data_IF_012348357347
#
_entry.id   IF_012348357347
#
_cell.length_a   1.000
_cell.length_b   1.000
_cell.length_c   1.000
_cell.angle_alpha   90.00
_cell.angle_beta   90.00
_cell.angle_gamma   90.00
#
_symmetry.space_group_name_H-M   'P 1'
#
loop_
_entity.id
_entity.type
_entity.pdbx_description
1 polymer ?
#
# COMPACT_ATOMS: atom_id res chain seq x y z
N UNK A 1 -44.47 16.36 42.87
CA UNK A 1 -44.83 16.98 41.09
C UNK A 1 -43.29 17.38 40.94
N UNK A 2 -42.30 16.86 40.01
CA UNK A 2 -41.23 17.89 39.74
C UNK A 2 -40.98 17.00 38.21
N UNK A 3 -41.37 17.94 37.29
CA UNK A 3 -41.65 17.11 36.12
C UNK A 3 -40.57 17.96 35.51
N UNK A 4 -38.98 16.74 34.94
CA UNK A 4 -37.90 16.43 34.43
C UNK A 4 -38.45 16.70 33.05
N UNK A 5 -38.40 18.18 32.56
CA UNK A 5 -38.06 18.29 31.09
C UNK A 5 -36.56 17.73 30.87
N UNK A 6 -36.61 16.73 29.61
CA UNK A 6 -35.19 15.98 29.03
C UNK A 6 -35.29 17.61 27.95
N UNK A 7 -34.16 17.96 28.03
CA UNK A 7 -33.62 18.54 27.08
C UNK A 7 -33.95 17.99 25.75
N UNK A 8 -34.72 18.19 24.61
CA UNK A 8 -34.70 17.63 23.09
C UNK A 8 -33.46 18.07 22.68
N UNK A 9 -32.61 17.33 22.75
CA UNK A 9 -31.42 17.23 21.21
C UNK A 9 -32.33 17.69 19.81
N UNK A 10 -32.43 19.40 19.81
CA UNK A 10 -32.71 20.04 18.51
C UNK A 10 -31.82 19.48 17.42
N UNK A 11 -32.23 18.91 16.15
CA UNK A 11 -31.04 18.00 15.51
C UNK A 11 -29.85 18.99 15.53
N UNK A 12 -28.87 18.64 15.04
CA UNK A 12 -27.66 19.20 13.93
C UNK A 12 -28.31 19.14 12.69
N UNK A 13 -28.61 20.19 11.93
CA UNK A 13 -29.11 19.93 10.55
C UNK A 13 -27.81 19.93 9.89
N UNK A 14 -28.31 18.84 9.23
CA UNK A 14 -27.47 18.26 8.48
C UNK A 14 -26.91 19.82 7.68
N UNK A 15 -25.59 20.13 7.56
CA UNK A 15 -24.67 21.05 6.34
C UNK A 15 -24.91 20.30 5.31
N UNK A 16 -26.03 21.05 4.01
CA UNK A 16 -25.41 20.06 2.96
C UNK A 16 -24.71 20.83 2.29
N UNK A 17 -23.29 20.12 2.44
CA UNK A 17 -22.21 20.44 1.88
C UNK A 17 -22.46 20.46 -0.29
N UNK A 18 -22.58 21.22 -0.50
CA UNK A 18 -22.43 21.23 -2.38
C UNK A 18 -21.75 21.83 -2.62
N UNK A 19 -20.21 20.67 -2.69
CA UNK A 19 -18.99 20.50 -3.87
C UNK A 19 -19.29 20.28 -5.38
N UNK A 20 -18.65 21.98 -5.66
CA UNK A 20 -17.86 21.90 -6.70
C UNK A 20 -16.77 21.27 -6.76
N UNK A 21 -16.42 20.05 -7.91
CA UNK A 21 -15.15 19.91 -8.62
C UNK A 21 -15.24 20.35 -10.20
N UNK A 22 -13.92 21.26 -10.66
CA UNK A 22 -13.16 21.88 -11.48
C UNK A 22 -12.20 21.67 -12.28
N UNK A 23 -11.51 21.71 -13.22
CA UNK A 23 -11.99 20.51 -13.93
C UNK A 23 -12.30 19.31 -13.81
N UNK A 24 -13.57 18.80 -14.28
CA UNK A 24 -13.98 17.41 -13.45
C UNK A 24 -12.98 16.19 -14.64
N UNK A 25 -12.33 16.84 -15.81
CA UNK A 25 -11.57 15.68 -16.52
C UNK A 25 -10.49 15.15 -15.66
N UNK A 26 -10.07 15.31 -14.54
CA UNK A 26 -8.55 15.14 -14.15
C UNK A 26 -8.66 13.91 -13.13
N UNK A 27 -8.23 13.03 -13.53
CA UNK A 27 -7.95 11.88 -13.00
C UNK A 27 -7.93 11.88 -10.99
N UNK A 28 -7.39 13.13 -10.92
CA UNK A 28 -6.98 13.29 -9.17
C UNK A 28 -8.91 14.31 -8.77
N UNK A 29 -9.56 14.80 -9.77
CA UNK A 29 -10.78 15.27 -9.97
C UNK A 29 -11.72 13.77 -9.11
N UNK A 30 -11.95 13.00 -10.14
CA UNK A 30 -12.68 11.29 -10.26
C UNK A 30 -11.99 10.80 -9.15
N UNK A 31 -11.23 10.54 -8.34
CA UNK A 31 -10.58 9.85 -7.12
C UNK A 31 -11.31 10.93 -6.15
N UNK A 32 -10.72 12.41 -6.02
CA UNK A 32 -11.56 13.21 -4.71
C UNK A 32 -13.07 13.26 -5.01
N UNK A 33 -13.89 12.95 -6.39
CA UNK A 33 -15.36 12.54 -6.17
C UNK A 33 -15.54 11.61 -5.78
N UNK A 34 -14.72 10.12 -6.10
CA UNK A 34 -15.34 8.88 -5.11
C UNK A 34 -15.31 9.27 -3.33
N UNK A 35 -14.00 9.77 -3.37
CA UNK A 35 -13.72 10.14 -1.36
C UNK A 35 -14.92 10.94 -1.05
N UNK A 36 -15.32 12.09 -1.90
CA UNK A 36 -16.53 13.24 -1.52
C UNK A 36 -17.84 12.10 -1.37
N UNK A 37 -18.21 11.61 -1.98
CA UNK A 37 -19.74 10.49 -2.41
C UNK A 37 -19.48 9.36 -0.96
N UNK A 38 -18.09 8.75 -0.74
CA UNK A 38 -18.34 8.09 0.65
C UNK A 38 -18.55 8.61 1.63
N UNK A 39 -18.35 10.19 1.87
CA UNK A 39 -18.64 11.14 2.99
C UNK A 39 -19.73 11.62 3.02
N UNK A 40 -20.70 10.70 1.76
CA UNK A 40 -22.50 11.68 1.21
C UNK A 40 -22.70 13.12 1.45
N UNK A 41 -20.82 13.72 0.47
CA UNK A 41 -21.33 15.29 0.08
C UNK A 41 -22.16 15.11 -1.14
N UNK A 42 -22.97 16.24 -1.18
CA UNK A 42 -23.52 16.37 -2.78
C UNK A 42 -22.42 16.83 -3.76
N UNK A 43 -22.04 16.07 -4.43
CA UNK A 43 -20.98 16.42 -5.79
C UNK A 43 -21.18 16.46 -6.85
N UNK A 44 -21.26 17.66 -7.76
CA UNK A 44 -20.98 18.79 -8.88
C UNK A 44 -19.98 18.58 -9.84
N UNK A 45 -20.43 18.11 -10.44
CA UNK A 45 -18.96 17.99 -11.46
C UNK A 45 -19.29 19.05 -12.40
N UNK A 46 -17.94 19.27 -13.23
CA UNK A 46 -18.04 20.49 -13.87
C UNK A 46 -17.05 20.60 -15.01
N UNK A 47 -17.11 20.47 -16.22
CA UNK A 47 -15.63 20.82 -17.48
C UNK A 47 -16.59 21.90 -18.65
N UNK A 48 -14.94 22.22 -18.81
CA UNK A 48 -15.08 22.79 -20.12
C UNK A 48 -14.92 22.26 -21.39
N UNK A 49 -14.51 21.05 -21.45
CA UNK A 49 -14.77 19.84 -22.38
C UNK A 49 -16.35 19.08 -22.72
N UNK A 50 -16.94 18.91 -21.92
CA UNK A 50 -17.63 17.78 -21.90
C UNK A 50 -18.72 18.54 -21.74
N UNK A 51 -20.12 18.96 -22.63
CA UNK A 51 -21.14 18.75 -22.88
C UNK A 51 -22.37 17.94 -22.28
N UNK A 52 -21.65 16.82 -22.01
CA UNK A 52 -22.93 15.87 -21.47
C UNK A 52 -23.04 15.52 -20.00
N UNK A 53 -24.19 15.50 -19.39
CA UNK A 53 -24.87 16.35 -18.70
C UNK A 53 -24.38 14.94 -17.21
N UNK A 54 -24.00 13.91 -17.36
CA UNK A 54 -24.83 12.89 -16.54
C UNK A 54 -23.17 11.81 -16.76
N UNK A 55 -22.50 12.02 -15.05
CA UNK A 55 -21.60 11.26 -14.75
C UNK A 55 -21.72 10.39 -13.22
N UNK A 56 -21.21 8.88 -13.46
CA UNK A 56 -21.64 8.26 -12.36
C UNK A 56 -21.24 8.97 -10.69
N UNK A 57 -19.71 9.40 -11.04
CA UNK A 57 -19.13 10.43 -9.87
C UNK A 57 -19.43 11.19 -9.44
N UNK A 58 -20.79 11.99 -10.18
CA UNK A 58 -21.37 13.76 -9.70
C UNK A 58 -23.15 13.00 -9.34
N UNK A 59 -23.64 14.11 -8.70
CA UNK A 59 -25.13 13.67 -8.67
C UNK A 59 -25.86 14.71 -9.57
N UNK A 60 -25.17 16.34 -9.96
CA UNK A 60 -25.05 16.76 -11.09
C UNK A 60 -23.72 16.84 -12.03
N UNK A 61 -24.13 17.31 -13.36
CA UNK A 61 -22.74 18.18 -13.76
C UNK A 61 -22.93 18.99 -14.80
N UNK A 62 -22.29 19.78 -14.49
CA UNK A 62 -22.23 21.26 -15.50
C UNK A 62 -21.08 21.64 -16.37
N UNK A 63 -21.77 22.67 -17.63
CA UNK A 63 -20.40 22.90 -18.09
C UNK A 63 -19.88 24.43 -17.30
N UNK A 64 -18.57 24.82 -17.58
CA UNK A 64 -18.71 25.42 -17.22
C UNK A 64 -17.08 25.97 -18.19
N UNK A 65 -16.88 27.25 -18.47
CA UNK A 65 -16.04 27.65 -19.78
C UNK A 65 -14.61 27.64 -19.31
N UNK A 66 -13.60 27.86 -19.96
CA UNK A 66 -12.56 27.82 -19.83
C UNK A 66 -12.06 29.06 -18.78
N UNK A 67 -11.18 28.85 -18.15
CA UNK A 67 -10.53 29.85 -17.25
C UNK A 67 -10.03 31.47 -17.32
N UNK A 68 -9.81 31.25 -19.64
CA UNK A 68 -9.71 31.96 -20.17
C UNK A 68 -10.51 32.52 -20.99
N UNK A 69 -11.78 32.58 -20.72
CA UNK A 69 -12.75 32.67 -21.58
C UNK A 69 -13.53 33.50 -20.49
N UNK A 70 -13.78 35.24 -21.36
CA UNK A 70 -14.13 35.94 -20.96
C UNK A 70 -15.33 36.13 -19.90
N UNK A 71 -16.29 35.41 -20.38
CA UNK A 71 -18.02 34.94 -19.64
C UNK A 71 -17.79 33.49 -18.32
N UNK A 72 -16.58 33.18 -18.12
CA UNK A 72 -15.92 32.26 -17.29
C UNK A 72 -16.60 32.94 -15.67
N UNK A 73 -15.86 33.94 -15.50
CA UNK A 73 -16.53 34.59 -13.93
C UNK A 73 -17.68 34.81 -13.80
N UNK A 74 -18.51 35.19 -14.22
CA UNK A 74 -20.50 35.37 -14.72
C UNK A 74 -20.63 33.76 -14.66
N UNK A 75 -20.26 32.98 -15.12
CA UNK A 75 -21.12 31.70 -15.40
C UNK A 75 -20.88 31.15 -14.29
N UNK A 76 -19.03 30.99 -13.57
CA UNK A 76 -18.83 30.98 -12.31
C UNK A 76 -19.75 30.92 -11.01
N UNK A 77 -19.93 32.46 -11.03
CA UNK A 77 -20.97 32.86 -9.70
C UNK A 77 -22.36 32.49 -9.90
N UNK A 78 -22.86 32.68 -11.49
CA UNK A 78 -23.96 32.23 -11.37
C UNK A 78 -24.42 30.91 -11.21
N UNK A 79 -23.25 30.12 -11.35
CA UNK A 79 -22.98 28.30 -10.73
C UNK A 79 -23.40 28.03 -9.51
N UNK A 80 -22.75 29.26 -8.76
CA UNK A 80 -22.65 29.13 -7.46
C UNK A 80 -24.28 29.34 -6.46
N UNK A 81 -24.53 29.83 -7.40
CA UNK A 81 -25.91 30.70 -6.81
C UNK A 81 -26.92 29.17 -7.51
N UNK A 82 -26.91 29.13 -8.23
CA UNK A 82 -28.22 28.21 -9.03
C UNK A 82 -28.05 26.87 -7.90
N UNK A 83 -26.63 26.61 -8.11
CA UNK A 83 -26.75 24.92 -7.67
C UNK A 83 -26.13 25.01 -5.96
N UNK A 84 -26.51 26.51 -5.17
CA UNK A 84 -25.87 26.39 -3.69
C UNK A 84 -24.97 25.77 -3.58
N UNK A 85 -23.81 26.15 -4.33
CA UNK A 85 -22.49 25.65 -4.18
C UNK A 85 -21.96 26.48 -3.26
N UNK A 86 -21.05 25.65 -2.13
CA UNK A 86 -20.30 26.23 -0.92
C UNK A 86 -19.05 25.93 -0.97
N UNK A 87 -19.02 24.72 -1.49
CA UNK A 87 -16.99 24.28 -1.73
C UNK A 87 -16.57 24.12 -2.70
N UNK A 88 -15.19 24.41 -3.58
CA UNK A 88 -15.06 24.22 -4.70
C UNK A 88 -13.71 23.96 -4.61
N UNK A 89 -13.76 22.55 -5.12
CA UNK A 89 -12.40 21.84 -5.50
C UNK A 89 -11.80 22.15 -7.06
N UNK A 90 -10.43 22.29 -6.86
CA UNK A 90 -10.21 22.23 -8.10
C UNK A 90 -8.57 21.92 -8.31
N UNK A 91 -8.41 21.06 -8.86
CA UNK A 91 -7.33 19.87 -8.89
C UNK A 91 -6.18 20.75 -9.95
N UNK A 92 -6.65 21.97 -10.82
CA UNK A 92 -5.43 21.95 -12.04
C UNK A 92 -5.16 23.23 -11.16
N UNK A 93 -3.37 23.41 -10.93
CA UNK A 93 -3.03 24.64 -10.28
C UNK A 93 -3.80 26.34 -10.86
N UNK A 94 -3.45 26.62 -12.03
CA UNK A 94 -4.10 27.39 -13.13
C UNK A 94 -5.72 27.95 -12.66
N UNK A 95 -6.51 27.08 -12.05
CA UNK A 95 -7.66 26.77 -12.49
C UNK A 95 -8.17 27.31 -10.93
N UNK A 96 -7.36 26.55 -9.88
CA UNK A 96 -7.27 27.21 -8.58
C UNK A 96 -7.00 28.83 -8.08
N UNK A 97 -5.37 28.90 -8.60
CA UNK A 97 -5.12 30.19 -8.53
C UNK A 97 -6.26 31.44 -9.34
N UNK A 98 -6.49 31.02 -10.04
CA UNK A 98 -8.16 31.76 -10.69
C UNK A 98 -9.22 32.20 -10.06
N UNK A 99 -9.68 30.74 -9.95
CA UNK A 99 -11.00 30.66 -8.88
C UNK A 99 -10.30 31.38 -7.04
N UNK A 100 -9.18 31.36 -6.31
CA UNK A 100 -8.66 32.27 -5.42
C UNK A 100 -8.52 33.87 -5.52
N UNK A 101 -8.34 34.07 -6.45
CA UNK A 101 -8.53 35.42 -7.25
C UNK A 101 -9.39 36.38 -7.21
N UNK A 102 -10.85 35.37 -7.73
CA UNK A 102 -12.25 35.85 -7.80
C UNK A 102 -12.88 35.67 -6.28
N UNK A 103 -12.74 34.70 -5.39
CA UNK A 103 -12.67 35.10 -3.71
C UNK A 103 -11.77 36.09 -3.27
N UNK A 104 -11.01 36.40 -3.66
CA UNK A 104 -10.00 37.74 -2.96
C UNK A 104 -10.47 39.09 -3.17
N UNK A 105 -10.63 39.53 -5.08
CA UNK A 105 -11.48 40.57 -5.97
C UNK A 105 -12.70 40.90 -5.58
N UNK A 106 -13.86 39.41 -5.09
CA UNK A 106 -14.87 40.48 -5.00
C UNK A 106 -15.35 39.45 -3.51
N UNK A 107 -15.07 39.86 -2.30
CA UNK A 107 -15.40 38.77 -1.21
C UNK A 107 -16.96 38.92 -0.93
N UNK A 108 -17.79 39.54 -1.35
CA UNK A 108 -19.38 39.55 -1.12
C UNK A 108 -19.79 39.18 -2.22
N UNK A 109 -19.49 38.53 -3.29
CA UNK A 109 -20.33 37.71 -4.17
C UNK A 109 -20.49 36.26 -4.05
N UNK A 110 -21.47 36.23 -3.51
CA UNK A 110 -21.87 34.53 -3.18
C UNK A 110 -20.61 33.80 -2.60
N UNK A 111 -20.17 33.89 -1.22
CA UNK A 111 -19.67 33.50 -0.24
C UNK A 111 -18.96 31.81 -0.74
N UNK A 112 -18.03 30.86 -0.83
CA UNK A 112 -17.56 29.51 -1.12
C UNK A 112 -16.32 29.49 -0.20
N UNK A 113 -15.98 28.33 -0.22
CA UNK A 113 -14.74 27.91 0.68
C UNK A 113 -14.08 27.38 -0.65
N UNK A 114 -12.75 27.74 -1.30
CA UNK A 114 -11.92 26.91 -2.08
C UNK A 114 -11.30 26.13 -1.36
N UNK A 115 -11.31 24.79 -1.44
CA UNK A 115 -10.29 23.57 -0.57
C UNK A 115 -8.98 23.52 -0.83
N UNK A 116 -8.25 23.37 0.47
CA UNK A 116 -6.81 23.55 0.51
C UNK A 116 -6.66 22.22 1.03
N UNK A 117 -5.49 21.85 0.78
CA UNK A 117 -4.26 22.56 -0.11
C UNK A 117 -4.05 23.04 -1.54
N UNK A 118 -3.36 24.00 -1.98
CA UNK A 118 -3.85 24.54 -3.18
C UNK A 118 -2.83 23.62 -4.10
N UNK A 119 -3.09 23.32 -5.41
CA UNK A 119 -2.76 21.92 -6.16
C UNK A 119 -1.15 21.44 -6.30
N UNK A 120 -0.18 22.47 -6.11
CA UNK A 120 1.13 22.12 -6.09
C UNK A 120 1.65 22.13 -4.82
N UNK A 121 0.73 22.52 -3.56
CA UNK A 121 1.15 21.99 -2.24
C UNK A 121 0.59 21.32 -2.20
N UNK A 122 -0.01 20.54 -2.47
CA UNK A 122 -1.25 19.32 -2.25
C UNK A 122 0.05 17.58 -2.79
N UNK A 123 0.60 18.22 -3.82
CA UNK A 123 1.64 17.73 -4.82
C UNK A 123 2.65 17.12 -4.02
N UNK A 124 3.00 18.49 -3.63
CA UNK A 124 4.28 18.12 -2.42
C UNK A 124 3.86 17.45 -1.30
N UNK A 125 3.06 17.35 -0.99
CA UNK A 125 2.71 17.00 0.74
C UNK A 125 2.44 15.73 0.41
N UNK A 126 2.24 14.75 -1.24
CA UNK A 126 2.37 13.50 -1.55
C UNK A 126 3.37 12.63 -1.54
N UNK A 127 4.52 13.98 -1.75
CA UNK A 127 5.66 13.62 -1.65
C UNK A 127 6.55 13.88 -0.65
N UNK A 128 6.34 14.65 0.31
CA UNK A 128 6.46 15.02 1.79
C UNK A 128 6.64 13.62 2.88
N UNK A 129 6.05 13.10 2.94
CA UNK A 129 6.12 11.79 3.71
C UNK A 129 7.06 10.98 3.31
N UNK A 130 7.13 10.62 2.24
CA UNK A 130 8.31 9.55 1.32
C UNK A 130 9.33 10.37 1.80
N UNK A 131 9.85 11.69 1.67
CA UNK A 131 11.45 12.71 2.04
C UNK A 131 11.61 12.12 2.98
N UNK A 132 10.60 11.89 4.08
CA UNK A 132 10.47 12.18 5.95
C UNK A 132 11.51 11.01 6.16
N UNK A 133 10.56 9.37 5.38
CA UNK A 133 10.65 8.79 5.95
C UNK A 133 12.10 8.09 5.39
N UNK A 134 12.68 8.74 4.23
CA UNK A 134 13.92 8.31 3.39
C UNK A 134 15.17 8.93 4.48
N UNK A 135 14.61 10.20 5.00
CA UNK A 135 15.84 11.07 5.86
C UNK A 135 16.14 10.30 7.36
N UNK A 136 14.67 9.72 7.69
CA UNK A 136 15.40 8.64 8.52
C UNK A 136 15.69 7.07 8.58
N UNK A 137 15.47 6.71 6.60
CA UNK A 137 16.14 5.32 6.74
C UNK A 137 18.04 5.49 6.21
N UNK A 138 18.17 6.51 5.77
CA UNK A 138 19.23 7.14 5.78
C UNK A 138 20.33 7.04 6.50
N UNK A 139 19.95 7.28 7.61
CA UNK A 139 20.33 7.02 8.92
C UNK A 139 20.79 6.20 10.31
N UNK A 140 19.37 5.19 9.35
CA UNK A 140 19.59 3.93 10.01
C UNK A 140 20.82 3.35 9.97
N UNK A 141 21.35 2.55 11.06
CA UNK A 141 22.31 1.91 11.44
C UNK A 141 22.00 0.22 11.79
N UNK A 142 20.90 0.02 11.22
CA UNK A 142 20.52 -1.44 11.85
C UNK A 142 21.38 -2.60 11.10
N UNK A 143 21.82 -2.57 9.77
CA UNK A 143 22.25 -3.23 8.72
C UNK A 143 23.94 -3.01 9.20
N UNK A 144 24.95 -2.68 9.78
CA UNK A 144 26.15 -2.39 10.68
C UNK A 144 25.77 -3.58 12.09
N UNK A 145 24.38 -3.27 12.65
CA UNK A 145 24.15 -3.82 14.00
C UNK A 145 24.64 -5.71 14.02
N UNK A 146 23.23 -5.40 12.69
CA UNK A 146 23.01 -7.60 12.29
C UNK A 146 23.87 -8.19 11.94
N UNK A 147 25.21 -7.42 10.93
CA UNK A 147 25.94 -8.18 10.68
C UNK A 147 27.58 -7.87 10.89
N UNK A 148 28.58 -8.90 11.38
CA UNK A 148 29.70 -8.82 11.87
C UNK A 148 30.49 -8.99 10.22
N UNK A 149 29.90 -9.48 9.70
CA UNK A 149 30.69 -9.88 8.21
C UNK A 149 30.78 -8.76 7.33
N UNK A 150 31.83 -8.69 6.40
CA UNK A 150 31.69 -8.02 4.75
C UNK A 150 31.26 -8.90 4.02
N UNK A 151 30.97 -7.99 2.89
CA UNK A 151 30.89 -6.75 2.57
C UNK A 151 28.96 -5.87 3.10
N UNK A 152 29.15 -4.95 3.93
CA UNK A 152 27.56 -4.68 4.01
C UNK A 152 27.48 -3.77 2.68
N UNK A 153 26.44 -3.56 1.94
CA UNK A 153 26.45 -3.10 0.21
C UNK A 153 25.90 -1.33 1.09
N UNK A 154 26.54 -0.37 -0.16
CA UNK A 154 26.43 1.07 0.32
C UNK A 154 24.94 1.28 0.19
N UNK A 155 24.15 2.31 1.19
CA UNK A 155 23.06 3.02 1.30
C UNK A 155 22.63 3.10 0.25
N UNK A 156 21.11 3.19 -0.25
CA UNK A 156 20.91 4.00 -1.82
C UNK A 156 20.62 5.48 -1.14
N UNK A 157 20.69 6.18 -2.21
CA UNK A 157 20.17 7.83 -2.02
C UNK A 157 18.91 8.30 -1.75
N UNK A 158 19.06 9.42 -1.31
CA UNK A 158 17.70 10.01 -0.78
C UNK A 158 16.62 9.95 -1.26
N UNK A 159 16.29 10.57 -2.91
CA UNK A 159 15.56 10.29 -3.74
C UNK A 159 15.29 8.28 -3.80
N UNK A 160 16.33 7.51 -4.30
CA UNK A 160 15.89 6.30 -4.42
C UNK A 160 15.39 5.76 -2.83
N UNK A 161 14.94 6.26 -1.51
CA UNK A 161 14.16 5.30 -1.05
C UNK A 161 13.24 6.68 -0.59
N UNK A 162 13.32 7.14 -1.27
CA UNK A 162 12.08 8.10 -1.13
C UNK A 162 10.77 7.59 -2.29
N UNK A 163 11.39 7.59 -3.41
CA UNK A 163 11.06 6.38 -4.62
C UNK A 163 10.26 5.17 -4.12
N UNK A 164 11.46 4.35 -3.48
CA UNK A 164 11.01 2.94 -3.00
C UNK A 164 9.89 2.95 -1.88
N UNK A 165 9.52 4.11 -0.66
CA UNK A 165 8.29 4.31 -0.14
C UNK A 165 7.19 5.27 -0.53
N UNK A 166 7.11 5.50 -1.85
CA UNK A 166 6.21 6.16 -2.31
C UNK A 166 5.70 4.89 -3.13
N UNK A 167 6.64 4.13 -3.65
CA UNK A 167 6.02 2.92 -4.31
C UNK A 167 5.24 2.09 -3.32
N UNK A 168 5.73 1.84 -2.51
CA UNK A 168 5.42 0.72 -0.99
C UNK A 168 4.30 1.07 -0.32
N UNK A 169 3.41 2.77 -0.56
CA UNK A 169 2.77 2.96 0.32
C UNK A 169 1.50 3.32 -0.48
N UNK A 170 1.81 2.80 -1.77
CA UNK A 170 0.78 2.93 -3.07
C UNK A 170 0.02 1.71 -3.29
N UNK A 171 0.65 0.69 -2.90
CA UNK A 171 0.41 -1.02 -2.92
C UNK A 171 0.09 -1.03 -1.58
N UNK A 172 -1.34 -1.26 -2.14
CA UNK A 172 -2.42 -1.78 -0.90
C UNK A 172 -1.67 -3.20 0.41
N UNK A 173 -1.73 -3.19 1.18
CA UNK A 173 -1.25 -4.17 2.37
C UNK A 173 -0.80 -3.96 3.66
N UNK A 174 -0.88 -4.78 4.49
CA UNK A 174 -0.68 -4.97 6.34
C UNK A 174 1.09 -4.61 6.38
N UNK A 175 1.71 -3.96 5.65
CA UNK A 175 3.28 -3.44 5.86
C UNK A 175 3.59 -2.64 6.31
N UNK A 176 3.87 -1.66 6.97
CA UNK A 176 4.04 -0.91 7.51
C UNK A 176 5.40 -0.28 7.23
N UNK A 177 5.56 1.07 7.86
CA UNK A 177 7.10 2.01 7.48
C UNK A 177 8.18 1.31 8.30
N UNK A 178 7.49 0.48 9.30
CA UNK A 178 9.36 -0.39 10.08
C UNK A 178 9.36 -0.95 10.02
N UNK A 179 8.88 -1.74 8.93
CA UNK A 179 9.05 -3.14 8.37
C UNK A 179 9.85 -2.94 6.98
N UNK A 180 8.94 -1.97 6.05
CA UNK A 180 10.03 -0.84 4.96
C UNK A 180 11.46 -1.11 5.62
N UNK A 181 11.76 -0.30 6.56
CA UNK A 181 13.01 0.41 6.87
C UNK A 181 13.71 -1.55 7.67
N UNK A 182 12.96 -2.15 8.10
CA UNK A 182 14.00 -3.15 8.32
C UNK A 182 14.43 -4.43 7.14
N UNK A 183 13.52 -4.25 5.72
CA UNK A 183 13.72 -4.88 4.74
C UNK A 183 14.58 -4.06 3.97
N UNK A 184 14.99 -2.67 4.24
CA UNK A 184 15.85 -1.91 3.34
C UNK A 184 17.41 -2.80 4.38
N UNK A 185 17.44 -2.66 5.57
CA UNK A 185 18.78 -2.91 6.37
C UNK A 185 18.88 -4.56 6.14
N UNK A 186 18.28 -5.09 6.18
CA UNK A 186 18.63 -6.55 5.57
C UNK A 186 18.59 -6.93 4.50
N UNK A 187 18.31 -6.00 3.30
CA UNK A 187 18.69 -5.73 1.91
C UNK A 187 20.42 -5.31 1.39
N UNK A 188 20.55 -5.08 2.63
CA UNK A 188 22.16 -4.42 2.11
C UNK A 188 22.96 -5.40 3.06
N UNK A 189 22.68 -6.53 3.28
CA UNK A 189 23.63 -8.14 4.05
C UNK A 189 23.27 -9.36 3.62
N UNK A 190 22.14 -9.15 2.85
CA UNK A 190 21.22 -10.41 2.41
C UNK A 190 22.55 -11.11 1.39
N UNK A 191 23.05 -12.16 1.13
CA UNK A 191 23.70 -13.19 0.17
C UNK A 191 23.17 -12.76 -1.05
N UNK A 192 23.96 -13.37 -2.23
CA UNK A 192 23.30 -13.13 -3.12
C UNK A 192 22.61 -14.95 -3.25
N UNK A 193 20.81 -15.03 -3.72
CA UNK A 193 20.12 -15.90 -4.08
C UNK A 193 18.99 -15.39 -3.88
N UNK A 194 17.71 -16.19 -4.50
CA UNK A 194 16.68 -16.22 -4.19
C UNK A 194 15.81 -15.88 -3.49
N UNK A 195 14.67 -14.90 -3.16
CA UNK A 195 14.06 -14.44 -2.25
C UNK A 195 12.76 -15.04 -2.25
N UNK A 196 12.09 -16.07 -1.36
CA UNK A 196 10.66 -16.65 -1.70
C UNK A 196 9.94 -15.60 -0.17
N UNK A 197 8.69 -15.47 -0.97
CA UNK A 197 7.63 -14.72 0.25
C UNK A 197 6.32 -15.60 0.23
N UNK A 198 5.88 -16.12 0.93
CA UNK A 198 5.09 -17.21 1.28
C UNK A 198 3.97 -16.07 2.15
N UNK A 199 2.64 -15.97 1.25
CA UNK A 199 1.78 -14.98 1.42
C UNK A 199 2.54 -13.94 1.17
N UNK A 200 1.72 -13.18 -0.19
CA UNK A 200 1.92 -12.20 -1.13
C UNK A 200 0.69 -11.29 -1.19
N UNK A 201 -0.24 -11.56 -0.92
CA UNK A 201 -1.69 -10.91 -1.03
C UNK A 201 -1.58 -10.08 -2.25
N UNK A 202 -1.45 -8.30 -2.03
CA UNK A 202 -1.82 -7.36 -2.91
C UNK A 202 0.10 -7.20 -3.59
N UNK A 203 0.88 -7.50 -2.95
CA UNK A 203 1.94 -7.58 -3.40
C UNK A 203 3.26 -6.71 -2.88
N UNK A 204 2.58 -5.72 -1.95
CA UNK A 204 2.88 -4.71 -0.77
C UNK A 204 4.47 -5.09 -0.62
N UNK A 205 5.07 -5.96 0.42
CA UNK A 205 6.75 -6.74 0.62
C UNK A 205 7.40 -7.60 -0.66
N UNK A 206 6.85 -8.05 -1.53
CA UNK A 206 7.36 -8.68 -2.74
C UNK A 206 7.71 -6.84 -3.49
N UNK A 207 7.17 -6.41 -3.73
CA UNK A 207 7.52 -4.80 -4.78
C UNK A 207 8.73 -4.34 -4.03
N UNK A 208 8.74 -3.69 -2.67
CA UNK A 208 10.14 -3.77 -1.54
C UNK A 208 11.30 -4.49 -1.91
N UNK A 209 10.91 -5.64 -1.49
CA UNK A 209 11.58 -6.92 -1.91
C UNK A 209 12.56 -6.73 -3.17
N UNK A 210 11.65 -7.13 -4.33
CA UNK A 210 11.84 -7.06 -5.49
C UNK A 210 12.68 -5.93 -6.20
N UNK A 211 12.48 -4.21 -5.93
CA UNK A 211 12.85 -3.47 -5.95
C UNK A 211 14.31 -3.02 -5.43
N UNK A 212 14.64 -3.64 -3.93
CA UNK A 212 15.26 -3.76 -3.23
C UNK A 212 16.81 -4.66 -4.04
N UNK A 213 15.88 -6.10 -3.98
CA UNK A 213 16.91 -6.76 -5.03
C UNK A 213 17.53 -6.49 -6.38
N UNK A 214 17.05 -5.58 -7.51
CA UNK A 214 17.28 -5.11 -8.04
C UNK A 214 18.38 -4.27 -7.97
N UNK A 215 18.22 -3.20 -7.26
CA UNK A 215 19.18 -2.35 -6.59
C UNK A 215 20.57 -2.86 -6.30
N UNK A 216 20.17 -3.81 -4.98
CA UNK A 216 21.43 -4.42 -4.59
C UNK A 216 21.90 -5.77 -5.04
N UNK A 217 21.11 -5.92 -6.17
CA UNK A 217 21.69 -7.37 -7.43
C UNK A 217 22.25 -8.71 -6.32
N UNK A 218 20.68 -9.07 -5.89
CA UNK A 218 20.77 -10.39 -4.67
C UNK A 218 20.26 -11.25 -5.71
N UNK A 219 19.31 -11.51 -6.10
CA UNK A 219 18.52 -12.66 -7.10
C UNK A 219 16.87 -11.69 -7.58
N UNK A 220 16.49 -12.91 -7.75
CA UNK A 220 14.53 -12.78 -7.81
C UNK A 220 13.93 -13.32 -6.61
N UNK A 221 13.03 -12.48 -7.22
CA UNK A 221 11.33 -12.30 -5.94
C UNK A 221 10.47 -14.01 -5.98
N UNK A 222 10.44 -14.60 -5.88
CA UNK A 222 9.49 -15.59 -6.07
C UNK A 222 8.39 -15.66 -4.44
N UNK A 223 6.80 -15.23 -5.40
CA UNK A 223 6.14 -15.35 -4.48
C UNK A 223 5.03 -16.66 -4.46
N UNK A 224 4.43 -17.13 -3.07
CA UNK A 224 3.68 -18.37 -3.07
C UNK A 224 2.59 -17.65 -2.57
N UNK A 225 1.54 -17.99 -2.91
CA UNK A 225 0.38 -17.62 -2.64
C UNK A 225 -0.58 -18.34 -3.08
N UNK A 226 -1.55 -18.55 -2.94
CA UNK A 226 -2.73 -19.88 -3.31
C UNK A 226 -3.80 -18.30 -3.97
N UNK A 227 -4.11 -17.30 -3.70
CA UNK A 227 -4.77 -16.18 -4.26
C UNK A 227 -6.08 -16.75 -3.82
N UNK A 228 -6.89 -17.42 -2.46
CA UNK A 228 -8.11 -18.18 -2.58
C UNK A 228 -8.50 -17.90 -0.97
N UNK A 229 -8.69 -16.36 -0.89
CA UNK A 229 -8.86 -15.95 0.39
C UNK A 229 -10.30 -16.23 1.08
N UNK A 230 -10.81 -16.52 0.08
CA UNK A 230 -11.89 -17.17 0.15
C UNK A 230 -12.40 -18.64 1.19
N UNK A 231 -10.97 -19.00 0.92
CA UNK A 231 -10.66 -20.50 2.06
C UNK A 231 -10.05 -20.40 3.00
N UNK A 232 -9.55 -18.87 3.24
CA UNK A 232 -9.23 -18.70 4.81
C UNK A 232 -10.13 -18.64 5.76
N UNK A 233 -10.32 -20.03 6.02
CA UNK A 233 -10.77 -20.27 7.81
C UNK A 233 -9.87 -20.00 8.52
N UNK A 234 -10.76 -19.49 9.24
CA UNK A 234 -10.94 -18.57 11.14
C UNK A 234 -9.09 -18.95 11.31
N UNK A 235 -8.62 -17.35 11.38
CA UNK A 235 -7.28 -16.97 11.73
C UNK A 235 -7.10 -17.59 13.09
N UNK A 236 -8.20 -17.69 14.01
CA UNK A 236 -7.94 -18.11 15.70
C UNK A 236 -9.33 -17.77 16.39
N UNK A 237 -9.28 -18.49 17.49
CA UNK A 237 -10.64 -18.24 18.35
C UNK A 237 -9.86 -16.91 18.70
N UNK A 238 -9.13 -16.49 18.95
CA UNK A 238 -9.13 -15.10 19.64
C UNK A 238 -9.87 -13.77 18.08
N UNK A 239 -9.21 -14.23 16.82
CA UNK A 239 -9.70 -13.35 15.91
C UNK A 239 -11.36 -13.16 15.09
N UNK A 240 -12.31 -13.78 16.36
CA UNK A 240 -13.34 -13.77 16.03
C UNK A 240 -14.10 -12.32 15.64
N UNK A 241 -13.67 -11.12 16.26
CA UNK A 241 -14.05 -10.04 15.97
C UNK A 241 -14.11 -9.67 14.58
N UNK A 242 -12.52 -10.42 13.89
CA UNK A 242 -12.38 -10.40 12.41
C UNK A 242 -13.17 -11.40 11.57
N UNK A 243 -13.67 -12.03 12.08
CA UNK A 243 -14.76 -13.41 11.73
C UNK A 243 -16.26 -12.85 11.25
N UNK A 244 -16.34 -11.91 12.13
CA UNK A 244 -17.73 -11.48 12.19
C UNK A 244 -18.46 -10.66 11.28
N UNK A 245 -17.60 -10.27 10.22
CA UNK A 245 -18.16 -9.55 9.26
C UNK A 245 -17.59 -9.59 7.95
N UNK A 246 -17.82 -10.58 7.23
CA UNK A 246 -17.09 -11.18 6.28
C UNK A 246 -17.54 -10.09 4.98
N UNK A 247 -16.55 -9.04 5.17
CA UNK A 247 -16.87 -8.27 3.38
C UNK A 247 -15.83 -9.15 2.54
N UNK A 248 -16.94 -9.92 1.29
CA UNK A 248 -16.73 -11.13 0.70
C UNK A 248 -14.71 -9.90 -0.12
N UNK A 249 -14.45 -10.44 0.52
CA UNK A 249 -13.11 -10.09 -0.92
C UNK A 249 -12.73 -11.12 -1.82
N UNK A 250 -12.48 -10.64 -2.88
CA UNK A 250 -12.26 -10.90 -4.63
C UNK A 250 -11.33 -11.42 -4.79
N UNK A 251 -10.93 -12.82 -4.42
CA UNK A 251 -9.40 -13.02 -4.85
C UNK A 251 -9.35 -12.86 -5.86
N UNK A 252 -9.78 -12.76 -7.03
CA UNK A 252 -9.46 -12.31 -8.17
C UNK A 252 -9.37 -11.04 -8.57
N UNK A 253 -9.61 -10.32 -7.66
CA UNK A 253 -9.41 -8.63 -7.99
C UNK A 253 -8.08 -8.67 -6.94
N UNK A 254 -7.50 -9.11 -6.06
CA UNK A 254 -7.01 -9.51 -5.61
C UNK A 254 -5.07 -9.81 -6.19
N UNK A 255 -5.47 -10.34 -6.35
CA UNK A 255 -4.16 -11.29 -7.43
C UNK A 255 -4.18 -10.50 -8.64
N UNK A 256 -5.58 -9.98 -9.38
CA UNK A 256 -5.14 -8.87 -10.38
C UNK A 256 -3.95 -7.28 -9.86
N UNK A 257 -4.33 -7.24 -8.70
CA UNK A 257 -3.74 -5.84 -8.25
C UNK A 257 -2.54 -6.22 -7.65
N UNK A 258 -1.98 -7.45 -7.61
CA UNK A 258 -0.63 -7.78 -7.51
C UNK A 258 -0.08 -8.30 -8.62
N UNK A 259 -0.49 -8.91 -10.05
CA UNK A 259 -0.14 -8.79 -11.32
C UNK A 259 0.52 -7.14 -11.33
N UNK A 260 -0.84 -6.02 -11.22
CA UNK A 260 -0.30 -5.20 -11.76
C UNK A 260 0.59 -4.38 -11.28
N UNK A 261 1.15 -4.59 -9.79
CA UNK A 261 1.81 -4.01 -9.12
C UNK A 261 3.36 -4.45 -9.46
N UNK A 262 3.40 -6.21 -9.44
CA UNK A 262 4.82 -6.87 -9.69
C UNK A 262 5.15 -6.85 -11.07
N UNK A 263 4.27 -6.34 -12.47
CA UNK A 263 4.95 -6.56 -13.79
C UNK A 263 5.52 -5.42 -13.70
N UNK A 264 5.74 -4.24 -12.90
CA UNK A 264 6.41 -3.05 -13.11
C UNK A 264 8.14 -3.61 -12.54
N UNK A 265 8.51 -4.63 -11.91
CA UNK A 265 9.80 -5.01 -11.62
C UNK A 265 9.87 -6.52 -12.78
N UNK A 266 11.32 -6.48 -13.16
CA UNK A 266 11.60 -7.64 -13.86
C UNK A 266 12.22 -9.38 -13.53
N UNK A 267 12.28 -8.90 -11.91
CA UNK A 267 12.77 -9.70 -10.93
C UNK A 267 11.91 -10.68 -10.44
N UNK A 268 10.36 -10.20 -10.28
CA UNK A 268 9.49 -11.23 -9.63
C UNK A 268 8.43 -11.76 -10.01
N UNK A 269 8.72 -13.16 -9.66
CA UNK A 269 7.86 -13.92 -10.34
C UNK A 269 6.94 -14.66 -9.05
N UNK A 270 6.26 -15.86 -9.23
CA UNK A 270 5.06 -16.38 -8.93
C UNK A 270 4.69 -17.81 -8.76
N UNK A 271 4.26 -18.23 -7.45
CA UNK A 271 3.33 -19.58 -7.45
C UNK A 271 2.70 -19.82 -7.24
N UNK A 272 1.33 -19.85 -7.97
CA UNK A 272 -0.11 -19.75 -7.69
C UNK A 272 -0.66 -21.14 -6.87
N UNK A 273 -0.09 -21.23 -5.51
CA UNK A 273 -0.15 -22.77 -4.71
C UNK A 273 0.07 -22.24 -3.17
N UNK A 274 -0.59 -22.93 -2.95
CA UNK A 274 -0.40 -23.53 -1.05
C UNK A 274 0.87 -24.16 -1.31
N UNK A 275 1.57 -22.96 -0.01
CA UNK A 275 3.00 -23.46 0.55
C UNK A 275 3.73 -24.68 0.07
N UNK A 276 3.19 -25.81 0.55
CA UNK A 276 4.09 -27.34 0.63
C UNK A 276 3.45 -27.86 -0.48
N UNK A 277 2.48 -27.70 -1.63
CA UNK A 277 2.44 -28.25 -2.85
C UNK A 277 3.96 -26.95 -3.64
N UNK A 278 3.72 -25.93 -3.71
CA UNK A 278 4.08 -24.63 -3.98
C UNK A 278 6.56 -25.23 -4.09
N UNK A 279 6.68 -26.14 -3.17
CA UNK A 279 8.08 -26.19 -2.95
C UNK A 279 8.51 -27.11 -4.43
N UNK A 280 7.90 -28.09 -4.82
CA UNK A 280 7.92 -28.80 -6.05
C UNK A 280 8.09 -28.01 -7.17
N UNK A 281 7.13 -27.04 -7.27
CA UNK A 281 7.58 -26.48 -8.37
C UNK A 281 9.14 -25.39 -8.06
N UNK A 282 9.14 -24.75 -7.31
CA UNK A 282 10.67 -24.35 -6.84
C UNK A 282 11.96 -25.17 -7.19
N UNK A 283 11.48 -26.42 -6.72
CA UNK A 283 12.87 -27.40 -6.94
C UNK A 283 13.12 -28.16 -8.97
N UNK A 284 11.65 -27.40 -9.26
CA UNK A 284 12.03 -27.79 -10.32
C UNK A 284 12.38 -26.69 -11.67
N UNK A 285 11.89 -25.18 -11.33
CA UNK A 285 12.54 -24.16 -11.32
C UNK A 285 14.00 -24.07 -11.20
N UNK A 286 14.43 -24.65 -10.37
CA UNK A 286 15.75 -24.59 -10.03
C UNK A 286 16.88 -25.60 -10.99
N UNK A 287 15.98 -26.65 -11.50
CA UNK A 287 16.70 -27.38 -11.88
C UNK A 287 17.11 -26.96 -13.77
N UNK A 288 15.41 -26.16 -14.18
CA UNK A 288 15.67 -25.57 -15.10
C UNK A 288 16.20 -24.17 -15.22
N UNK A 289 16.90 -23.76 -14.05
CA UNK A 289 17.69 -22.03 -13.86
C UNK A 289 16.74 -20.68 -13.90
N UNK A 290 15.15 -21.26 -13.82
CA UNK A 290 14.36 -20.21 -14.68
C UNK A 290 12.71 -20.70 -13.79
N UNK A 291 11.83 -19.65 -13.10
CA UNK A 291 10.92 -19.92 -12.98
C UNK A 291 9.97 -18.82 -14.18
N UNK A 292 8.88 -19.91 -14.61
CA UNK A 292 7.95 -19.31 -15.48
C UNK A 292 6.12 -18.63 -14.87
N UNK A 293 6.28 -17.85 -15.33
CA UNK A 293 4.91 -17.06 -14.79
C UNK A 293 4.03 -16.56 -15.68
N UNK A 294 2.65 -16.81 -15.90
CA UNK A 294 2.08 -16.68 -17.07
C UNK A 294 2.00 -15.45 -17.13
N UNK A 295 1.56 -14.25 -16.12
CA UNK A 295 1.51 -12.90 -16.26
C UNK A 295 2.76 -11.74 -15.99
N UNK A 296 3.78 -12.53 -15.49
CA UNK A 296 5.24 -12.08 -15.08
C UNK A 296 6.59 -12.00 -16.03
N UNK A 297 5.66 -13.31 -17.24
CA UNK A 297 7.08 -14.00 -17.62
C UNK A 297 8.10 -15.13 -16.39
N UNK A 298 9.66 -14.37 -17.09
CA UNK A 298 10.51 -15.62 -16.87
C UNK A 298 11.44 -15.24 -15.82
N UNK A 299 11.56 -15.44 -14.28
CA UNK A 299 12.68 -15.35 -13.59
C UNK A 299 13.72 -16.40 -13.60
N UNK A 300 15.15 -15.77 -13.40
CA UNK A 300 15.79 -16.67 -12.65
C UNK A 300 15.90 -17.22 -11.62
N UNK A 301 16.45 -18.24 -11.23
CA UNK A 301 16.16 -19.09 -10.03
C UNK A 301 17.70 -19.78 -9.92
N UNK A 302 18.01 -19.52 -8.65
CA UNK A 302 19.57 -19.89 -8.57
C UNK A 302 19.50 -21.31 -7.52
N UNK A 303 18.31 -21.63 -6.68
CA UNK A 303 17.98 -22.37 -5.88
C UNK A 303 18.91 -22.57 -4.62
N UNK A 304 19.03 -21.44 -4.16
CA UNK A 304 20.19 -20.96 -3.09
C UNK A 304 18.76 -19.71 -2.34
N UNK A 305 18.08 -19.75 -1.53
CA UNK A 305 16.96 -19.10 -0.79
C UNK A 305 18.27 -18.15 0.02
N UNK A 306 18.49 -16.70 -0.13
CA UNK A 306 19.09 -15.92 0.33
C UNK A 306 18.38 -14.98 1.83
N UNK A 307 16.56 -14.94 1.20
CA UNK A 307 15.78 -14.71 2.01
C UNK A 307 14.76 -15.18 1.99
N UNK A 308 13.76 -16.26 3.20
CA UNK A 308 12.77 -16.52 3.00
C UNK A 308 11.72 -15.82 3.77
N UNK A 309 10.74 -14.77 3.69
CA UNK A 309 9.41 -14.35 4.25
C UNK A 309 8.61 -15.43 4.31
N UNK A 310 8.03 -15.48 5.00
CA UNK A 310 6.79 -16.49 5.98
C UNK A 310 5.67 -15.35 7.06
N UNK A 311 4.72 -14.86 5.60
CA UNK A 311 3.56 -13.47 5.89
C UNK A 311 1.96 -14.97 5.63
N UNK A 312 1.87 -16.23 5.82
CA UNK A 312 0.99 -16.38 5.10
C UNK A 312 -0.02 -16.62 6.26
N UNK A 313 -0.27 -17.91 6.93
CA UNK A 313 -1.32 -18.02 7.75
C UNK A 313 -0.59 -18.30 9.46
N UNK A 314 -1.73 -17.61 10.48
CA UNK A 314 -1.38 -17.24 11.69
C UNK A 314 -1.71 -18.72 12.42
N UNK A 315 -1.55 -19.89 12.14
CA UNK A 315 -2.61 -20.94 12.83
C UNK A 315 -0.77 -21.53 13.05
N UNK A 316 -0.50 -21.88 14.14
CA UNK A 316 0.74 -22.59 14.50
C UNK A 316 0.88 -24.05 13.65
N UNK A 317 0.00 -24.64 13.30
CA UNK A 317 0.52 -25.89 12.29
C UNK A 317 0.44 -25.73 10.93
N UNK A 318 0.12 -24.73 10.40
CA UNK A 318 0.33 -23.98 9.37
C UNK A 318 1.55 -23.40 8.93
N UNK A 319 2.29 -22.45 9.81
CA UNK A 319 3.48 -21.65 9.88
C UNK A 319 4.60 -23.16 10.21
N UNK A 320 5.03 -23.65 10.87
CA UNK A 320 5.19 -24.84 11.08
C UNK A 320 5.15 -25.61 9.71
N UNK A 321 3.92 -26.12 8.75
CA UNK A 321 4.51 -26.32 7.94
C UNK A 321 5.14 -25.95 6.76
N UNK A 322 5.39 -24.18 6.77
CA UNK A 322 5.61 -23.63 5.95
C UNK A 322 7.37 -23.54 6.06
N UNK A 323 7.61 -23.38 7.73
CA UNK A 323 8.96 -23.42 8.37
C UNK A 323 9.38 -24.81 7.54
N UNK A 324 9.21 -25.65 7.86
CA UNK A 324 9.91 -27.12 8.11
C UNK A 324 9.90 -27.05 6.39
N UNK A 325 9.03 -27.16 5.64
CA UNK A 325 9.38 -27.01 3.79
C UNK A 325 10.15 -26.50 3.61
N UNK A 326 9.90 -24.91 3.53
CA UNK A 326 11.00 -24.16 2.78
C UNK A 326 12.47 -24.23 3.67
N UNK A 327 12.33 -23.51 5.07
CA UNK A 327 13.55 -23.61 6.25
C UNK A 327 14.84 -24.07 5.21
N UNK A 328 14.83 -25.46 4.94
CA UNK A 328 15.83 -26.42 4.58
C UNK A 328 16.48 -25.63 3.11
N UNK A 329 16.07 -25.00 2.69
CA UNK A 329 16.19 -24.52 1.37
C UNK A 329 17.35 -22.85 1.58
N UNK A 330 17.06 -22.24 3.03
CA UNK A 330 17.88 -21.62 3.03
C UNK A 330 19.39 -21.86 3.18
N UNK A 331 20.32 -20.86 2.38
CA UNK A 331 21.40 -20.75 2.53
C UNK A 331 22.39 -20.75 3.94
N UNK A 332 23.57 -20.88 4.00
CA UNK A 332 24.11 -20.26 5.22
C UNK A 332 24.31 -18.77 4.96
N UNK A 333 24.32 -18.22 6.04
CA UNK A 333 24.17 -16.69 5.61
C UNK A 333 22.91 -15.96 5.55
N UNK A 334 22.26 -16.76 4.95
CA UNK A 334 20.42 -16.66 4.33
C UNK A 334 19.51 -16.06 5.62
N UNK A 335 18.31 -15.48 5.32
CA UNK A 335 17.54 -14.82 6.27
C UNK A 335 16.23 -15.25 6.21
N UNK A 336 15.85 -16.11 7.70
CA UNK A 336 14.25 -15.87 7.47
C UNK A 336 13.72 -15.19 8.29
N UNK A 337 12.33 -14.72 7.91
CA UNK A 337 11.48 -13.51 8.48
C UNK A 337 10.27 -14.28 8.90
N UNK A 338 9.68 -14.12 9.89
CA UNK A 338 8.35 -14.60 10.29
C UNK A 338 7.50 -13.43 10.97
N UNK A 339 6.63 -12.88 10.27
CA UNK A 339 5.81 -12.01 10.17
C UNK A 339 4.66 -12.55 11.67
N UNK A 340 4.18 -11.62 11.64
CA UNK A 340 2.96 -11.66 12.71
C UNK A 340 3.57 -12.32 14.57
N UNK A 341 4.90 -12.65 14.03
CA UNK A 341 5.52 -12.76 15.52
C UNK A 341 5.14 -11.72 16.84
N UNK A 342 4.64 -10.66 17.04
CA UNK A 342 4.28 -9.60 17.67
C UNK A 342 2.61 -9.69 17.27
N UNK A 343 1.85 -10.31 17.56
CA UNK A 343 0.46 -10.03 16.94
C UNK A 343 -0.59 -10.13 17.94
N UNK A 344 -1.71 -9.27 17.73
CA UNK A 344 -2.67 -9.25 19.20
C UNK A 344 -3.99 -10.26 18.93
N UNK A 345 -3.65 -10.70 17.22
CA UNK A 345 -4.94 -11.69 17.23
C UNK A 345 -4.67 -13.02 17.43
N UNK A 346 -3.27 -13.33 17.62
CA UNK A 346 -3.06 -14.87 17.60
C UNK A 346 -1.65 -14.71 18.31
N UNK A 347 -1.51 -16.48 18.46
CA UNK A 347 0.37 -16.55 18.55
C UNK A 347 0.72 -17.75 17.86
N UNK A 348 0.48 -18.31 16.49
CA UNK A 348 0.92 -18.89 16.03
C UNK A 348 2.21 -18.34 15.34
N UNK A 349 2.56 -17.30 14.77
CA UNK A 349 4.18 -17.14 14.45
C UNK A 349 4.43 -17.02 15.95
N UNK A 350 4.31 -16.44 16.87
CA UNK A 350 4.84 -16.16 17.72
C UNK A 350 5.54 -17.76 18.51
N UNK A 351 5.23 -18.44 18.90
CA UNK A 351 5.42 -19.70 19.22
C UNK A 351 6.37 -20.63 18.29
N UNK A 352 6.03 -20.25 16.65
CA UNK A 352 6.90 -21.16 15.88
C UNK A 352 8.36 -20.71 15.95
N UNK A 353 8.15 -18.95 16.15
CA UNK A 353 9.65 -18.38 16.29
C UNK A 353 10.17 -18.48 17.77
N UNK A 354 9.71 -18.60 19.09
CA UNK A 354 9.95 -19.15 20.79
C UNK A 354 10.85 -20.27 20.37
N UNK A 355 9.98 -21.82 19.42
CA UNK A 355 10.94 -22.56 19.16
C UNK A 355 11.89 -22.65 18.25
N UNK A 356 11.89 -22.25 17.20
CA UNK A 356 13.37 -21.45 16.34
C UNK A 356 14.44 -21.36 17.52
N UNK A 357 14.16 -20.16 17.64
CA UNK A 357 15.22 -19.55 18.46
C UNK A 357 15.55 -20.44 19.48
N UNK A 358 14.89 -22.14 19.83
CA UNK A 358 15.74 -22.69 20.57
C UNK A 358 16.72 -24.15 19.57
N UNK A 359 16.59 -23.74 18.39
CA UNK A 359 17.16 -25.34 17.71
C UNK A 359 18.52 -24.70 17.33
N UNK A 360 18.91 -23.52 18.00
CA UNK A 360 20.61 -23.35 17.33
C UNK A 360 21.04 -23.36 15.98
N UNK A 361 20.02 -23.09 15.22
CA UNK A 361 20.42 -23.17 13.68
C UNK A 361 20.55 -21.80 13.08
N UNK A 362 20.54 -20.57 14.15
CA UNK A 362 20.34 -19.28 13.64
C UNK A 362 21.37 -18.77 14.72
N UNK A 363 22.19 -17.93 13.43
CA UNK A 363 23.52 -17.55 14.87
C UNK A 363 23.37 -15.61 15.36
N UNK A 364 22.04 -15.02 14.66
CA UNK A 364 21.70 -13.79 14.78
C UNK A 364 19.99 -13.78 14.67
N UNK A 365 19.27 -13.44 15.81
CA UNK A 365 18.05 -13.17 16.10
C UNK A 365 17.67 -11.67 16.53
N UNK A 366 16.63 -11.19 15.93
CA UNK A 366 16.00 -9.42 16.41
C UNK A 366 14.28 -9.91 16.12
N UNK A 367 13.81 -8.87 16.92
CA UNK A 367 12.53 -8.61 16.34
C UNK A 367 12.60 -6.95 16.06
N UNK A 368 11.90 -6.35 15.35
CA UNK A 368 11.60 -4.88 14.59
C UNK A 368 10.12 -5.21 14.12
N UNK A 369 9.43 -3.95 14.61
CA UNK A 369 7.83 -4.15 14.70
C UNK A 369 6.92 -5.66 14.91
N UNK A 370 6.51 -5.99 14.07
CA UNK A 370 5.67 -7.01 14.18
C UNK A 370 6.99 -8.88 13.88
N UNK A 371 7.49 -8.42 13.39
CA UNK A 371 8.45 -9.54 12.56
C UNK A 371 9.29 -9.98 13.04
N UNK A 372 9.76 -11.08 13.78
CA UNK A 372 10.97 -12.21 13.92
C UNK A 372 11.97 -12.11 12.71
N UNK A 373 12.89 -11.96 12.78
CA UNK A 373 14.29 -12.29 11.81
C UNK A 373 15.32 -12.79 12.26
N UNK A 374 15.85 -13.90 11.46
CA UNK A 374 16.76 -15.02 11.76
C UNK A 374 17.94 -15.14 10.42
N UNK A 375 18.73 -15.21 10.99
CA UNK A 375 19.84 -15.62 9.88
C UNK A 375 20.66 -17.12 10.48
N UNK A 376 20.06 -17.65 9.24
CA UNK A 376 20.79 -19.06 9.16
C UNK A 376 22.35 -19.24 9.32
N UNK A 377 22.59 -20.49 10.23
CA UNK A 377 23.93 -20.48 10.53
C UNK A 377 24.96 -20.88 8.76
#
# INVERSE_FOLDING_TARGET
MNNNKTPHCQGLGMINLNLLIFPFNLDTAKDFAVKAKAMNLHVIGASSEITNTKHILADEFIHLPFITDPSFNDIFYASLEKHHITHVYAPHGGVWIHIKSLQTDKPTRSPFHLCTPAPFEADWQEYAASYDWATVTIKDELAKRITTTKPIRKKLTLGQYAGLHKQFTKTPGQCDDEKLLSLTAIAQVLPKGDIVEIGALYGRSANALGWLAERYNIGSVICVDPWQLEEMEDQSEKATILNSKLIEIDSKKVFNVFIANAVLLSNVGYIRKYSVDAIEDYKNAKKEGYLKSEDLGKVTVFGEISLLHVDGSHKYEEVWKDIKTWEPHIMSGGWLLLDDYVWSFGSGPQQVGDELLTTKNFDTAFCLGDTLFLRKK
#
